data_IF_622528809502
#
_entry.id   IF_622528809502
#
_cell.length_a   1.000
_cell.length_b   1.000
_cell.length_c   1.000
_cell.angle_alpha   90.00
_cell.angle_beta   90.00
_cell.angle_gamma   90.00
#
_symmetry.space_group_name_H-M   'P 1'
#
loop_
_entity.id
_entity.type
_entity.pdbx_description
1 polymer ?
#
# COMPACT_ATOMS: atom_id res chain seq x y z
N UNK A 1 -20.43 21.97 -37.01
CA UNK A 1 -20.35 20.73 -35.63
C UNK A 1 -21.35 20.09 -35.49
N UNK A 2 -22.47 19.56 -36.00
CA UNK A 2 -23.95 18.96 -35.89
C UNK A 2 -23.66 17.88 -36.90
N UNK A 3 -22.54 17.85 -37.99
CA UNK A 3 -22.64 16.78 -39.03
C UNK A 3 -21.60 15.93 -38.61
N UNK A 4 -20.96 15.85 -37.99
CA UNK A 4 -19.47 15.22 -37.72
C UNK A 4 -20.00 14.10 -36.60
N UNK A 5 -21.05 14.71 -35.68
CA UNK A 5 -21.25 13.67 -34.43
C UNK A 5 -22.69 12.72 -34.88
N UNK A 6 -23.52 13.43 -35.99
CA UNK A 6 -24.07 11.67 -36.37
C UNK A 6 -23.40 10.67 -37.43
N UNK A 7 -22.46 11.11 -37.48
CA UNK A 7 -21.33 10.56 -38.52
C UNK A 7 -20.72 9.23 -37.70
N UNK A 8 -19.99 9.81 -36.59
CA UNK A 8 -19.31 8.93 -35.41
C UNK A 8 -21.03 8.01 -34.15
N UNK A 9 -22.07 8.57 -34.21
CA UNK A 9 -22.80 8.17 -33.83
C UNK A 9 -23.14 6.63 -34.36
N UNK A 10 -23.28 6.89 -36.31
CA UNK A 10 -23.81 5.53 -37.01
C UNK A 10 -22.75 4.72 -36.91
N UNK A 11 -21.31 5.20 -36.91
CA UNK A 11 -20.62 3.52 -36.94
C UNK A 11 -20.38 3.39 -35.58
N UNK A 12 -20.81 3.91 -34.68
CA UNK A 12 -20.12 3.26 -33.11
C UNK A 12 -21.78 2.16 -33.10
N UNK A 13 -22.89 2.60 -33.68
CA UNK A 13 -24.22 1.16 -33.40
C UNK A 13 -23.84 -0.03 -34.79
N UNK A 14 -23.17 0.68 -35.88
CA UNK A 14 -22.65 -0.56 -36.92
C UNK A 14 -21.30 -2.05 -35.82
N UNK A 15 -20.80 -0.97 -35.88
CA UNK A 15 -19.35 -2.16 -34.47
C UNK A 15 -19.65 -2.65 -33.48
N UNK A 16 -21.05 -2.07 -32.63
CA UNK A 16 -22.35 -2.81 -32.17
C UNK A 16 -22.65 -4.24 -32.55
N UNK A 17 -23.48 -4.22 -33.72
CA UNK A 17 -23.46 -5.21 -34.36
C UNK A 17 -22.84 -6.48 -34.72
N UNK A 18 -21.82 -6.13 -35.14
CA UNK A 18 -20.73 -6.99 -35.57
C UNK A 18 -20.20 -7.84 -34.20
N UNK A 19 -20.81 -7.56 -33.29
CA UNK A 19 -20.56 -8.28 -31.89
C UNK A 19 -21.60 -9.53 -31.54
N UNK A 20 -22.38 -9.23 -32.20
CA UNK A 20 -23.74 -10.50 -31.44
C UNK A 20 -23.87 -11.86 -31.84
N UNK A 21 -23.02 -12.13 -32.52
CA UNK A 21 -23.17 -13.35 -33.33
C UNK A 21 -21.78 -14.50 -32.78
N UNK A 22 -21.56 -14.79 -31.23
CA UNK A 22 -20.73 -15.92 -31.20
C UNK A 22 -21.85 -16.22 -29.36
N UNK A 23 -22.87 -17.37 -30.15
CA UNK A 23 -23.26 -18.03 -28.77
C UNK A 23 -22.33 -19.46 -28.27
N UNK A 24 -21.92 -18.90 -26.93
CA UNK A 24 -21.66 -20.69 -26.73
C UNK A 24 -22.04 -22.02 -27.24
N UNK A 25 -21.24 -22.86 -28.55
CA UNK A 25 -21.49 -23.98 -28.50
C UNK A 25 -20.82 -25.07 -27.11
N UNK A 26 -21.95 -25.67 -26.46
CA UNK A 26 -21.50 -26.77 -25.54
C UNK A 26 -21.03 -27.46 -26.11
N UNK A 27 -19.52 -27.53 -26.70
CA UNK A 27 -18.99 -29.10 -26.56
C UNK A 27 -18.63 -29.95 -25.41
N UNK A 28 -19.05 -31.08 -25.54
CA UNK A 28 -19.22 -31.91 -24.14
C UNK A 28 -17.47 -32.66 -24.74
N UNK A 29 -16.74 -31.59 -23.96
CA UNK A 29 -15.12 -31.86 -24.10
C UNK A 29 -14.88 -33.14 -23.26
N UNK A 30 -14.16 -34.23 -24.55
CA UNK A 30 -14.21 -35.89 -23.98
C UNK A 30 -12.75 -35.57 -23.17
N UNK A 31 -12.36 -35.68 -22.12
CA UNK A 31 -11.33 -35.89 -21.07
C UNK A 31 -10.93 -37.15 -21.17
N UNK A 32 -9.51 -37.27 -21.30
CA UNK A 32 -8.28 -38.64 -21.08
C UNK A 32 -7.88 -38.14 -19.92
N UNK A 33 -7.38 -39.17 -19.28
CA UNK A 33 -6.77 -40.02 -18.49
C UNK A 33 -5.36 -40.82 -18.90
N UNK A 34 -4.39 -41.34 -18.02
CA UNK A 34 -3.53 -41.72 -18.22
C UNK A 34 -3.83 -43.31 -17.23
N UNK A 35 -3.76 -44.64 -17.92
CA UNK A 35 -4.15 -45.84 -17.11
C UNK A 35 -3.29 -45.94 -15.99
N UNK A 36 -2.09 -45.74 -16.15
CA UNK A 36 -1.04 -46.41 -14.50
C UNK A 36 -1.18 -44.95 -14.00
N UNK A 37 -1.68 -43.76 -14.51
CA UNK A 37 -1.39 -42.39 -13.30
C UNK A 37 -3.16 -41.49 -13.32
N UNK A 38 -3.86 -42.32 -13.02
CA UNK A 38 -5.27 -41.37 -12.52
C UNK A 38 -5.42 -40.07 -12.39
N UNK A 39 -4.72 -39.77 -11.58
CA UNK A 39 -4.52 -38.22 -11.65
C UNK A 39 -4.45 -37.56 -12.43
N UNK A 40 -3.73 -37.76 -13.50
CA UNK A 40 -3.35 -37.06 -14.59
C UNK A 40 -4.40 -36.98 -15.76
N UNK A 41 -5.22 -35.65 -16.07
CA UNK A 41 -6.14 -35.91 -16.81
C UNK A 41 -5.85 -34.62 -18.21
N UNK A 42 -5.97 -35.01 -19.22
CA UNK A 42 -6.08 -33.86 -20.44
C UNK A 42 -7.40 -33.90 -21.00
N UNK A 43 -7.31 -32.58 -21.67
CA UNK A 43 -8.46 -32.34 -22.45
C UNK A 43 -8.26 -32.69 -23.47
N UNK A 44 -6.59 -32.79 -24.13
CA UNK A 44 -6.32 -33.12 -25.44
C UNK A 44 -6.17 -34.47 -25.70
N UNK A 45 -6.04 -35.64 -26.35
CA UNK A 45 -5.18 -36.82 -26.59
C UNK A 45 -4.09 -36.37 -27.11
N UNK A 46 -3.11 -37.40 -26.11
CA UNK A 46 -1.61 -37.19 -26.46
C UNK A 46 -0.80 -39.23 -25.13
N UNK A 47 0.46 -38.18 -25.16
CA UNK A 47 1.29 -39.27 -24.31
C UNK A 47 1.14 -38.49 -22.90
N UNK A 48 0.95 -39.66 -22.07
CA UNK A 48 1.27 -39.20 -20.66
C UNK A 48 2.79 -39.10 -20.20
N UNK A 49 3.19 -37.58 -19.80
CA UNK A 49 4.07 -37.03 -19.74
C UNK A 49 5.41 -37.55 -18.60
N UNK A 50 4.59 -38.60 -17.76
CA UNK A 50 4.66 -39.16 -16.68
C UNK A 50 5.69 -40.30 -17.04
N UNK A 51 5.28 -41.11 -17.96
CA UNK A 51 5.32 -42.44 -18.37
C UNK A 51 5.13 -42.70 -20.02
N UNK A 52 4.89 -41.99 -20.73
CA UNK A 52 5.00 -41.85 -22.40
C UNK A 52 3.38 -42.73 -22.56
N UNK A 53 2.62 -43.12 -21.91
CA UNK A 53 1.76 -44.03 -22.06
C UNK A 53 0.64 -43.25 -22.90
N UNK A 54 -0.20 -43.70 -23.81
CA UNK A 54 -1.14 -42.80 -24.73
C UNK A 54 -2.24 -42.88 -23.79
N UNK A 55 -3.16 -41.78 -23.66
CA UNK A 55 -4.04 -41.45 -22.99
C UNK A 55 -5.64 -41.88 -23.81
N UNK A 56 -6.52 -42.59 -22.53
CA UNK A 56 -8.01 -43.03 -22.68
C UNK A 56 -8.95 -42.26 -22.72
N UNK A 57 -9.90 -42.10 -23.28
CA UNK A 57 -10.64 -41.20 -23.41
C UNK A 57 -11.48 -41.72 -21.56
N UNK A 58 -12.09 -40.71 -21.04
CA UNK A 58 -13.13 -41.29 -19.67
C UNK A 58 -14.38 -41.05 -20.21
N UNK A 59 -15.12 -42.14 -20.67
CA UNK A 59 -16.62 -42.07 -21.33
C UNK A 59 -17.16 -42.36 -19.89
N UNK A 60 -17.97 -41.55 -19.69
CA UNK A 60 -19.20 -41.30 -18.96
C UNK A 60 -20.06 -42.32 -19.36
N UNK A 61 -20.25 -43.77 -18.12
CA UNK A 61 -21.06 -44.56 -18.75
C UNK A 61 -22.39 -43.89 -17.97
N UNK A 62 -22.85 -43.43 -18.95
CA UNK A 62 -24.34 -43.11 -18.08
C UNK A 62 -25.02 -44.04 -17.41
N UNK A 63 -25.80 -43.44 -16.41
CA UNK A 63 -26.23 -43.73 -15.54
C UNK A 63 -27.51 -44.92 -15.66
N UNK A 64 -27.32 -45.98 -15.12
CA UNK A 64 -28.11 -46.93 -15.33
C UNK A 64 -29.16 -46.42 -14.81
N UNK A 65 -30.46 -47.08 -15.63
CA UNK A 65 -31.77 -46.82 -15.56
C UNK A 65 -32.01 -47.51 -14.39
N UNK A 66 -33.13 -47.15 -13.33
CA UNK A 66 -33.39 -47.82 -12.20
C UNK A 66 -34.38 -49.08 -12.79
N UNK A 67 -33.49 -50.34 -12.77
CA UNK A 67 -34.91 -51.24 -12.26
C UNK A 67 -35.10 -51.43 -10.95
N UNK A 68 -37.04 -51.49 -11.12
CA UNK A 68 -37.41 -52.10 -10.17
C UNK A 68 -36.76 -52.62 -8.68
N UNK A 69 -36.35 -52.36 -7.84
CA UNK A 69 -35.50 -52.80 -6.96
C UNK A 69 -37.16 -54.07 -5.98
N UNK A 70 -36.83 -54.88 -6.00
CA UNK A 70 -37.62 -55.99 -4.81
C UNK A 70 -37.62 -55.64 -3.75
N UNK A 71 -39.23 -55.17 -3.30
CA UNK A 71 -39.21 -55.08 -1.98
C UNK A 71 -38.35 -55.92 -0.84
N UNK A 72 -37.25 -55.50 -0.01
CA UNK A 72 -36.37 -55.83 0.75
C UNK A 72 -37.44 -57.11 2.12
N UNK A 73 -37.28 -58.61 1.89
CA UNK A 73 -38.54 -59.11 3.04
C UNK A 73 -37.78 -58.92 4.53
N UNK A 74 -38.89 -58.39 5.20
CA UNK A 74 -38.26 -58.16 6.51
C UNK A 74 -37.85 -59.62 6.85
N UNK A 75 -37.20 -59.38 7.55
CA UNK A 75 -36.83 -60.65 9.09
C UNK A 75 -37.04 -60.35 10.01
N UNK A 76 -37.52 -61.72 10.56
CA UNK A 76 -38.18 -62.17 11.80
C UNK A 76 -37.51 -61.23 13.36
N UNK A 77 -36.85 -60.27 12.73
CA UNK A 77 -36.60 -59.09 14.50
C UNK A 77 -36.23 -57.84 13.87
N UNK A 78 -37.52 -57.39 12.92
CA UNK A 78 -37.43 -55.78 12.69
C UNK A 78 -36.12 -55.49 12.11
N UNK A 79 -34.89 -56.03 12.18
CA UNK A 79 -33.74 -55.11 11.42
C UNK A 79 -33.95 -55.11 10.12
N UNK A 80 -33.40 -54.20 9.17
CA UNK A 80 -33.75 -53.93 7.17
C UNK A 80 -32.00 -54.52 7.11
N UNK A 81 -32.37 -55.62 6.65
CA UNK A 81 -31.02 -56.01 5.35
C UNK A 81 -31.05 -55.21 4.28
N UNK A 82 -29.67 -54.61 4.83
CA UNK A 82 -29.09 -53.96 3.32
C UNK A 82 -29.03 -54.64 1.93
N UNK A 83 -27.93 -56.01 1.99
CA UNK A 83 -27.20 -56.48 1.29
C UNK A 83 -26.72 -57.81 2.15
N UNK A 84 -26.19 -58.93 1.27
CA UNK A 84 -25.53 -59.95 2.22
C UNK A 84 -24.18 -59.79 1.56
N UNK A 85 -23.22 -60.28 1.99
CA UNK A 85 -21.86 -60.63 2.40
C UNK A 85 -21.50 -61.82 2.02
N UNK A 86 -20.44 -61.75 0.98
CA UNK A 86 -19.33 -63.47 0.66
C UNK A 86 -19.14 -63.62 1.76
N UNK A 87 -18.73 -64.88 2.91
CA UNK A 87 -18.06 -65.08 3.85
C UNK A 87 -16.63 -65.03 4.03
N UNK A 88 -15.95 -65.15 3.05
CA UNK A 88 -14.47 -65.31 2.61
C UNK A 88 -13.62 -63.86 1.74
N UNK A 89 -15.05 -63.45 1.07
CA UNK A 89 -14.07 -62.25 0.32
C UNK A 89 -15.35 -61.16 0.58
N UNK A 90 -15.22 -60.08 1.27
CA UNK A 90 -15.83 -58.71 1.71
C UNK A 90 -16.73 -58.02 0.31
N UNK A 91 -15.52 -58.39 -0.74
CA UNK A 91 -16.08 -57.51 -1.81
C UNK A 91 -16.99 -58.19 -2.33
N UNK A 92 -17.76 -58.96 -2.59
CA UNK A 92 -19.07 -59.73 -3.13
C UNK A 92 -19.61 -60.36 -2.57
N UNK A 93 -20.82 -59.24 -3.08
CA UNK A 93 -22.48 -58.99 -2.64
C UNK A 93 -23.18 -59.08 -3.21
N UNK A 94 -24.09 -59.67 -2.73
CA UNK A 94 -25.44 -60.13 -3.03
C UNK A 94 -26.86 -59.01 -2.38
N UNK A 95 -27.63 -58.53 -3.80
CA UNK A 95 -29.33 -58.17 -2.79
C UNK A 95 -29.92 -59.21 -2.26
N UNK A 96 -29.91 -60.44 -2.64
CA UNK A 96 -31.05 -61.56 -1.87
C UNK A 96 -29.84 -62.49 -1.19
N UNK A 97 -30.20 -63.44 -0.42
CA UNK A 97 -29.72 -64.61 0.32
C UNK A 97 -29.45 -65.10 -0.97
N UNK A 98 -27.87 -65.37 -1.31
CA UNK A 98 -27.18 -66.49 -2.33
C UNK A 98 -26.59 -67.18 -1.12
N UNK A 99 -25.88 -68.44 -1.60
CA UNK A 99 -25.03 -68.97 -1.81
C UNK A 99 -23.65 -69.30 -2.83
N UNK A 100 -22.49 -69.26 -1.93
CA UNK A 100 -21.46 -69.94 -2.86
C UNK A 100 -21.49 -70.59 -3.75
N UNK A 101 -20.23 -70.93 -4.53
CA UNK A 101 -19.84 -71.96 -5.32
C UNK A 101 -19.63 -73.23 -4.32
N UNK A 102 -19.24 -72.92 -3.51
CA UNK A 102 -18.75 -74.14 -2.15
C UNK A 102 -19.57 -74.22 -1.30
N UNK A 103 -20.99 -73.97 -1.47
CA UNK A 103 -22.67 -73.92 -0.60
C UNK A 103 -22.25 -73.16 0.97
N UNK A 104 -21.24 -72.25 0.79
CA UNK A 104 -21.50 -71.30 1.83
C UNK A 104 -22.47 -70.30 1.88
N UNK A 105 -23.26 -70.09 2.48
CA UNK A 105 -24.31 -68.63 3.08
C UNK A 105 -23.32 -67.52 3.29
N UNK A 106 -24.36 -66.43 2.32
CA UNK A 106 -24.02 -65.08 2.41
C UNK A 106 -24.62 -64.48 3.69
N UNK A 107 -23.86 -63.40 4.28
CA UNK A 107 -23.81 -63.43 5.55
C UNK A 107 -24.37 -62.04 5.23
N UNK A 108 -25.88 -61.87 6.27
CA UNK A 108 -26.56 -60.63 5.95
C UNK A 108 -26.08 -59.45 6.36
N UNK A 109 -25.98 -58.17 5.59
CA UNK A 109 -25.85 -57.02 6.46
C UNK A 109 -26.92 -56.01 6.53
N UNK A 110 -26.53 -55.44 8.07
CA UNK A 110 -28.07 -54.96 8.72
C UNK A 110 -28.05 -53.55 8.79
N UNK A 111 -28.78 -52.60 8.77
CA UNK A 111 -28.70 -51.05 8.23
C UNK A 111 -27.85 -50.30 9.32
N UNK A 112 -28.19 -50.89 10.84
CA UNK A 112 -27.63 -50.41 12.17
C UNK A 112 -26.03 -50.78 12.23
N UNK A 113 -25.31 -51.53 11.02
CA UNK A 113 -23.87 -52.36 10.98
C UNK A 113 -23.59 -51.38 10.71
N UNK A 114 -23.58 -50.16 9.65
CA UNK A 114 -22.72 -49.14 8.97
C UNK A 114 -22.76 -48.15 10.22
N UNK A 115 -21.43 -47.33 10.14
CA UNK A 115 -21.44 -46.44 10.88
C UNK A 115 -22.39 -45.03 10.07
N UNK A 116 -23.14 -44.40 11.18
CA UNK A 116 -24.21 -43.14 11.19
C UNK A 116 -22.83 -42.28 11.19
N UNK A 117 -22.46 -41.76 10.23
CA UNK A 117 -21.84 -40.42 10.13
C UNK A 117 -22.02 -39.90 9.22
N UNK A 118 -22.34 -38.86 10.10
CA UNK A 118 -22.90 -37.35 9.44
C UNK A 118 -21.73 -36.94 7.91
N UNK A 119 -20.24 -37.22 8.33
CA UNK A 119 -19.06 -36.78 7.68
C UNK A 119 -18.75 -37.82 6.13
N UNK A 120 -19.88 -38.67 5.67
CA UNK A 120 -19.39 -39.37 4.84
C UNK A 120 -19.09 -38.56 3.31
N UNK A 121 -17.78 -38.47 2.83
CA UNK A 121 -17.33 -38.26 1.87
C UNK A 121 -17.81 -38.85 0.48
N UNK A 122 -18.95 -38.20 -0.70
CA UNK A 122 -19.51 -39.16 -1.67
C UNK A 122 -18.06 -39.56 -2.32
N UNK A 123 -18.19 -41.03 -2.33
CA UNK A 123 -17.08 -41.95 -3.09
C UNK A 123 -15.72 -42.99 -1.91
N UNK A 124 -15.68 -42.68 -1.36
CA UNK A 124 -15.31 -42.95 0.07
C UNK A 124 -15.81 -44.06 0.50
N UNK A 125 -15.10 -45.10 1.31
CA UNK A 125 -15.54 -46.09 2.24
C UNK A 125 -15.12 -45.62 3.47
N UNK A 126 -15.74 -45.40 4.78
CA UNK A 126 -14.99 -45.26 6.29
C UNK A 126 -14.38 -46.06 6.59
N UNK A 127 -13.32 -45.93 6.77
CA UNK A 127 -12.24 -46.86 7.63
C UNK A 127 -12.02 -46.57 8.74
N UNK A 128 -12.57 -47.59 9.83
CA UNK A 128 -12.68 -47.52 11.08
C UNK A 128 -11.46 -47.90 11.59
N UNK A 129 -10.05 -47.17 12.10
CA UNK A 129 -8.63 -47.59 12.59
C UNK A 129 -8.77 -47.54 14.18
N UNK A 130 -8.93 -48.82 14.95
CA UNK A 130 -8.52 -48.47 16.59
C UNK A 130 -7.55 -47.49 16.40
N UNK A 131 -7.16 -46.90 18.01
CA UNK A 131 -5.95 -46.34 18.47
C UNK A 131 -5.00 -47.07 18.32
N UNK A 132 -4.43 -48.32 18.43
CA UNK A 132 -3.44 -49.16 18.24
C UNK A 132 -2.90 -48.76 16.55
N UNK A 133 -3.88 -49.18 15.90
CA UNK A 133 -3.69 -49.18 14.31
C UNK A 133 -3.39 -47.91 13.75
N UNK A 134 -4.12 -46.82 14.95
CA UNK A 134 -3.12 -45.24 14.41
C UNK A 134 -2.07 -45.10 14.62
N UNK A 135 -1.73 -45.64 15.82
CA UNK A 135 -0.29 -45.56 16.18
C UNK A 135 0.49 -46.22 15.62
N UNK A 136 0.35 -47.32 15.19
CA UNK A 136 1.36 -48.05 14.33
C UNK A 136 1.42 -47.34 12.48
N UNK A 137 0.13 -46.74 12.08
CA UNK A 137 0.12 -45.87 10.99
C UNK A 137 0.77 -44.86 10.77
N UNK A 138 1.32 -44.41 11.79
CA UNK A 138 2.25 -43.12 12.60
C UNK A 138 1.46 -41.89 12.21
N UNK A 139 0.53 -41.85 12.17
CA UNK A 139 -1.04 -40.71 12.16
C UNK A 139 -0.81 -40.21 13.97
N UNK A 140 -0.60 -38.91 13.52
CA UNK A 140 -0.73 -37.98 14.19
C UNK A 140 -1.64 -36.81 14.50
N UNK A 141 -2.74 -36.62 15.43
CA UNK A 141 -3.80 -35.84 15.11
C UNK A 141 -3.49 -34.90 16.40
N UNK A 142 -3.99 -33.46 15.70
CA UNK A 142 -3.81 -32.26 16.48
C UNK A 142 -5.10 -31.43 16.87
N UNK A 143 -5.68 -31.12 17.78
CA UNK A 143 -6.87 -30.33 17.75
C UNK A 143 -6.95 -29.01 16.68
N UNK A 144 -7.49 -28.43 16.06
CA UNK A 144 -7.47 -27.56 15.77
C UNK A 144 -8.52 -26.42 16.95
N UNK A 145 -7.62 -25.24 16.83
CA UNK A 145 -8.54 -23.94 17.54
C UNK A 145 -8.04 -22.69 16.36
N UNK A 146 -9.73 -22.41 16.81
CA UNK A 146 -9.92 -21.11 16.17
C UNK A 146 -8.91 -20.10 16.69
N UNK A 147 -8.42 -19.48 15.68
CA UNK A 147 -7.52 -17.94 16.61
C UNK A 147 -7.40 -17.09 15.48
N UNK A 148 -7.00 -15.84 16.29
CA UNK A 148 -6.56 -14.51 15.15
C UNK A 148 -5.32 -15.04 14.53
N UNK A 149 -5.00 -15.01 13.37
CA UNK A 149 -3.44 -14.82 12.70
C UNK A 149 -3.18 -13.79 12.70
N UNK A 150 -2.53 -12.76 13.89
CA UNK A 150 -2.07 -11.80 13.93
C UNK A 150 -0.66 -11.68 12.52
N UNK A 151 -0.57 -11.26 11.58
CA UNK A 151 0.80 -10.97 11.12
C UNK A 151 1.65 -9.76 11.85
N UNK A 152 2.63 -9.69 12.02
CA UNK A 152 4.21 -9.11 12.10
C UNK A 152 4.01 -8.37 10.89
N UNK A 153 4.00 -7.44 10.53
CA UNK A 153 4.61 -6.90 9.01
C UNK A 153 5.97 -6.19 9.29
N UNK A 154 6.90 -6.73 9.01
CA UNK A 154 7.98 -6.05 8.70
C UNK A 154 8.67 -5.81 7.15
N UNK A 155 8.69 -3.94 7.40
CA UNK A 155 9.35 -3.11 6.26
C UNK A 155 10.49 -2.67 7.08
N UNK A 156 11.15 -1.91 5.72
CA UNK A 156 12.04 -1.05 5.47
C UNK A 156 12.08 0.10 5.81
N UNK A 157 12.21 0.69 6.60
CA UNK A 157 11.96 2.45 6.93
C UNK A 157 13.00 3.13 6.98
N UNK A 158 12.72 4.27 6.56
CA UNK A 158 14.18 5.51 5.91
C UNK A 158 13.18 6.67 7.08
N UNK A 159 14.00 7.16 8.10
CA UNK A 159 13.58 8.30 8.55
C UNK A 159 13.85 9.60 7.89
N UNK A 160 12.65 10.56 8.03
CA UNK A 160 12.96 11.73 7.17
C UNK A 160 12.51 12.71 8.02
N UNK A 161 12.60 13.99 7.66
CA UNK A 161 11.94 15.30 8.48
C UNK A 161 10.37 15.52 8.11
N UNK A 162 9.65 15.83 9.28
CA UNK A 162 8.46 16.74 9.29
C UNK A 162 8.37 17.70 8.18
N UNK A 163 7.65 17.13 7.33
CA UNK A 163 7.65 18.45 5.88
C UNK A 163 6.96 19.59 6.37
N UNK A 164 6.15 19.54 7.48
CA UNK A 164 5.77 20.57 8.19
C UNK A 164 6.60 21.55 8.90
N UNK A 165 7.63 21.06 9.18
CA UNK A 165 8.73 21.53 10.65
C UNK A 165 10.55 21.83 9.38
N UNK A 166 10.15 21.96 7.93
CA UNK A 166 10.63 21.99 6.98
C UNK A 166 10.46 23.57 6.77
N UNK A 167 11.88 24.80 6.43
CA UNK A 167 11.85 25.54 5.70
C UNK A 167 12.67 25.93 4.56
N UNK A 168 12.29 26.63 3.45
CA UNK A 168 13.22 26.64 2.49
C UNK A 168 13.53 28.40 2.41
N UNK A 169 15.06 28.49 3.17
CA UNK A 169 15.53 29.94 3.22
C UNK A 169 15.50 30.33 1.42
N UNK A 170 14.93 31.25 0.71
CA UNK A 170 14.80 31.79 -0.04
C UNK A 170 15.13 33.28 -0.47
N UNK A 171 16.17 33.75 -1.72
CA UNK A 171 16.22 35.39 -1.32
C UNK A 171 14.58 36.12 -2.49
N UNK A 172 14.38 37.39 -2.26
CA UNK A 172 13.28 38.16 -3.15
C UNK A 172 14.00 38.71 -3.76
N UNK A 173 15.15 39.23 -3.94
CA UNK A 173 16.02 40.25 -4.59
C UNK A 173 17.23 39.35 -5.39
N UNK A 174 17.73 40.10 -6.47
CA UNK A 174 18.70 39.19 -7.16
C UNK A 174 20.23 40.29 -5.87
N UNK A 175 20.86 39.64 -6.24
CA UNK A 175 22.41 40.51 -5.22
C UNK A 175 23.64 39.02 -5.20
N UNK A 176 24.92 39.53 -4.55
CA UNK A 176 25.75 38.39 -4.37
C UNK A 176 25.50 38.00 -2.85
N UNK A 177 26.08 36.85 -2.42
CA UNK A 177 26.54 36.22 -1.44
C UNK A 177 27.79 37.18 -0.75
N UNK A 178 28.07 37.72 -0.38
CA UNK A 178 29.56 38.53 0.62
C UNK A 178 30.38 38.00 1.51
N UNK A 179 28.88 36.95 2.18
CA UNK A 179 29.76 36.34 3.72
C UNK A 179 28.56 35.12 4.11
N UNK A 180 28.95 33.80 4.31
CA UNK A 180 28.41 32.96 4.54
C UNK A 180 28.60 32.96 6.02
N UNK A 181 27.81 32.91 7.23
CA UNK A 181 28.28 32.39 8.17
C UNK A 181 27.09 31.04 8.81
N UNK A 182 26.63 30.03 8.31
CA UNK A 182 26.67 28.73 8.05
C UNK A 182 27.17 28.37 6.67
N UNK A 183 28.11 27.41 7.06
CA UNK A 183 28.83 26.52 5.62
C UNK A 183 28.75 25.57 5.30
N UNK A 184 28.31 24.98 6.34
CA UNK A 184 28.30 23.09 6.61
C UNK A 184 26.56 22.59 6.43
N UNK A 185 26.23 21.58 6.12
CA UNK A 185 25.24 21.09 6.01
C UNK A 185 25.15 19.96 7.39
N UNK A 186 23.98 19.60 7.90
CA UNK A 186 24.12 19.64 9.68
C UNK A 186 24.56 20.53 10.99
N UNK A 187 25.22 21.33 10.06
CA UNK A 187 25.06 22.75 11.43
C UNK A 187 23.63 22.94 12.37
N UNK A 188 23.59 23.34 13.02
CA UNK A 188 22.51 23.84 14.28
C UNK A 188 22.98 24.81 14.01
N UNK A 189 21.54 25.73 13.62
CA UNK A 189 20.96 27.18 14.01
C UNK A 189 20.06 27.32 14.83
N UNK A 190 19.73 28.51 15.68
CA UNK A 190 18.88 29.19 16.10
C UNK A 190 17.89 30.15 15.11
N UNK A 191 16.74 30.05 15.73
CA UNK A 191 15.34 31.16 14.59
C UNK A 191 16.53 32.50 14.97
N UNK A 192 15.92 33.38 13.98
CA UNK A 192 17.22 34.13 13.91
C UNK A 192 18.17 34.85 13.99
N UNK A 193 19.30 33.60 13.89
CA UNK A 193 20.65 33.02 13.74
C UNK A 193 20.89 34.02 12.29
N UNK A 194 22.26 34.57 12.03
CA UNK A 194 22.48 35.02 10.54
C UNK A 194 23.15 33.62 9.74
N UNK A 195 22.43 33.81 8.94
CA UNK A 195 22.90 32.78 7.48
C UNK A 195 23.81 33.29 6.60
N UNK A 196 23.63 34.10 6.22
CA UNK A 196 24.39 35.07 5.13
C UNK A 196 24.39 36.69 5.04
N UNK A 197 25.32 37.29 4.20
CA UNK A 197 25.25 38.54 4.24
C UNK A 197 24.80 38.37 2.79
N UNK A 198 24.29 39.66 2.05
CA UNK A 198 23.61 39.75 0.82
C UNK A 198 23.72 41.29 0.63
N UNK A 199 24.14 41.38 -0.91
CA UNK A 199 24.68 42.60 -1.24
C UNK A 199 23.77 42.12 -2.61
N UNK A 200 22.85 43.86 -2.34
CA UNK A 200 21.86 43.79 -3.17
C UNK A 200 21.73 45.11 -4.14
N UNK A 201 22.28 45.79 -5.02
CA UNK A 201 21.79 46.98 -5.45
C UNK A 201 20.14 47.71 -5.54
N UNK A 202 19.01 46.40 -5.64
CA UNK A 202 17.82 47.06 -5.25
C UNK A 202 17.53 47.23 -3.46
N UNK A 203 18.27 46.17 -3.26
CA UNK A 203 18.06 46.43 -1.30
C UNK A 203 18.66 47.93 -1.11
N UNK A 204 19.93 48.74 -1.57
CA UNK A 204 20.43 49.11 -1.49
C UNK A 204 19.99 50.66 -1.92
N UNK A 205 19.48 50.65 -3.03
CA UNK A 205 18.52 51.82 -3.56
C UNK A 205 17.26 51.50 -2.41
N UNK A 206 16.82 50.90 -2.35
CA UNK A 206 15.33 50.86 -1.57
C UNK A 206 15.63 51.27 -0.17
N UNK A 207 16.64 50.77 0.63
CA UNK A 207 17.28 51.35 1.41
C UNK A 207 17.30 53.56 1.56
N UNK A 208 18.53 53.40 0.44
CA UNK A 208 18.30 55.21 0.32
C UNK A 208 16.64 55.48 0.20
N UNK A 209 15.80 55.24 -0.60
CA UNK A 209 14.29 55.42 -0.68
C UNK A 209 13.93 55.99 0.61
N UNK A 210 14.08 54.99 1.62
CA UNK A 210 13.09 54.61 2.66
C UNK A 210 14.25 55.67 3.75
N UNK A 211 15.39 55.87 3.89
CA UNK A 211 15.91 56.91 4.63
C UNK A 211 15.23 58.32 4.11
N UNK A 212 15.24 58.38 2.79
CA UNK A 212 14.79 60.12 2.62
C UNK A 212 13.11 60.28 2.57
N UNK A 213 12.47 59.23 2.85
CA UNK A 213 10.67 59.18 2.95
C UNK A 213 10.97 59.72 4.31
N UNK A 214 11.41 59.12 5.40
CA UNK A 214 11.74 58.77 6.74
C UNK A 214 12.23 60.52 6.97
N UNK A 215 13.48 61.10 6.47
CA UNK A 215 13.52 62.18 6.69
C UNK A 215 12.88 63.84 6.29
N UNK A 216 12.00 63.21 4.94
CA UNK A 216 10.69 64.53 4.59
C UNK A 216 9.93 64.27 5.30
N UNK A 217 9.30 63.01 6.67
CA UNK A 217 8.42 63.01 7.02
C UNK A 217 8.72 63.56 8.46
N UNK A 218 10.37 63.62 8.89
CA UNK A 218 10.61 64.18 10.15
C UNK A 218 10.22 65.69 9.89
N UNK A 219 10.99 66.13 8.51
CA UNK A 219 11.18 67.49 8.43
C UNK A 219 9.16 68.24 8.05
N UNK A 220 8.86 67.53 7.83
CA UNK A 220 7.16 67.99 7.45
C UNK A 220 6.12 67.89 8.96
N UNK A 221 6.99 67.24 9.63
CA UNK A 221 5.69 66.44 11.20
C UNK A 221 5.22 67.58 11.58
N UNK A 222 5.81 69.03 11.77
CA UNK A 222 5.53 70.22 12.38
C UNK A 222 4.88 70.88 11.15
N UNK A 223 4.87 70.51 9.62
CA UNK A 223 4.31 71.42 8.96
C UNK A 223 2.64 72.02 9.16
N UNK A 224 2.36 73.36 9.04
CA UNK A 224 1.08 73.52 9.50
C UNK A 224 -0.06 73.04 7.82
N UNK A 225 0.54 72.38 6.65
CA UNK A 225 -0.20 71.96 5.81
C UNK A 225 -0.22 70.48 5.98
N UNK A 226 -1.69 70.01 6.27
CA UNK A 226 -2.35 68.69 6.58
C UNK A 226 -1.68 67.79 5.69
N UNK A 227 -2.29 67.90 4.83
CA UNK A 227 -1.68 67.30 2.81
C UNK A 227 -0.53 66.99 3.18
N UNK A 228 0.43 68.10 2.85
CA UNK A 228 1.58 67.43 2.74
C UNK A 228 2.29 66.50 3.82
N UNK A 229 1.82 66.91 5.18
CA UNK A 229 1.97 65.92 6.47
C UNK A 229 1.57 64.54 6.03
N UNK A 230 0.44 64.22 5.36
CA UNK A 230 -0.33 63.18 4.92
C UNK A 230 0.54 62.25 3.82
N UNK A 231 0.66 63.35 2.76
CA UNK A 231 1.80 62.94 1.94
C UNK A 231 2.74 62.12 2.34
N UNK A 232 4.01 62.91 2.77
CA UNK A 232 5.20 62.51 3.64
C UNK A 232 4.94 61.33 4.67
N UNK A 233 3.70 61.11 5.12
CA UNK A 233 3.76 59.40 5.82
C UNK A 233 3.25 58.62 5.16
N UNK A 234 2.04 58.72 3.56
CA UNK A 234 2.48 57.45 2.65
C UNK A 234 3.33 57.30 2.08
N UNK A 235 4.20 58.25 1.65
CA UNK A 235 5.49 58.05 1.42
C UNK A 235 6.61 56.94 2.18
N UNK A 236 6.91 57.49 3.46
CA UNK A 236 7.21 56.28 4.31
C UNK A 236 6.90 54.95 4.55
N UNK A 237 5.46 55.17 4.30
CA UNK A 237 4.67 53.70 4.59
C UNK A 237 5.01 53.13 3.41
N UNK A 238 5.08 53.48 2.34
CA UNK A 238 5.36 52.70 1.04
C UNK A 238 6.51 52.40 0.93
N UNK A 239 7.79 53.11 1.15
CA UNK A 239 9.34 52.71 1.04
C UNK A 239 9.45 51.60 2.38
N UNK A 240 9.10 51.69 3.74
CA UNK A 240 8.93 50.76 4.24
C UNK A 240 8.24 49.30 4.26
N UNK A 241 7.11 48.99 3.49
CA UNK A 241 6.44 48.20 3.13
C UNK A 241 7.04 47.58 2.17
N UNK A 242 7.98 48.35 0.89
CA UNK A 242 9.04 47.68 -0.03
C UNK A 242 9.59 46.81 0.50
N UNK A 243 10.66 47.33 1.78
CA UNK A 243 11.75 46.57 2.65
C UNK A 243 11.03 45.40 2.92
N UNK A 244 9.93 45.56 3.47
CA UNK A 244 8.83 44.02 4.23
C UNK A 244 9.28 43.41 3.26
N UNK A 245 8.48 43.63 2.26
CA UNK A 245 8.12 42.35 1.09
C UNK A 245 9.29 42.06 0.59
N UNK A 246 10.79 42.30 1.02
CA UNK A 246 11.95 42.04 0.51
C UNK A 246 12.34 40.89 1.72
N UNK A 247 11.89 40.83 3.17
CA UNK A 247 11.77 39.88 3.67
C UNK A 247 12.95 40.88 4.80
N UNK A 248 13.32 42.10 4.28
CA UNK A 248 14.34 42.45 5.57
C UNK A 248 13.46 42.64 6.85
N UNK A 249 14.41 42.85 7.97
CA UNK A 249 13.86 42.00 9.52
C UNK A 249 13.72 43.76 9.68
N UNK A 250 13.06 43.81 10.85
CA UNK A 250 12.09 44.78 11.81
C UNK A 250 13.64 45.68 12.52
N UNK A 251 14.74 44.57 13.01
CA UNK A 251 15.81 45.00 13.75
C UNK A 251 16.76 45.85 12.89
N UNK A 252 16.53 45.15 11.32
CA UNK A 252 17.55 45.88 10.27
C UNK A 252 17.27 47.18 10.21
N UNK A 253 15.65 47.51 10.11
CA UNK A 253 14.89 48.62 9.75
C UNK A 253 15.07 49.78 10.68
N UNK A 254 15.34 49.43 12.04
CA UNK A 254 15.07 50.16 13.40
C UNK A 254 16.78 50.60 13.45
N UNK A 255 18.03 49.56 12.37
CA UNK A 255 19.23 50.15 12.39
C UNK A 255 19.86 51.28 11.58
N UNK A 256 18.63 50.89 10.42
CA UNK A 256 19.15 51.81 9.49
C UNK A 256 18.84 53.20 9.98
N UNK A 257 17.25 53.62 10.28
CA UNK A 257 17.21 54.75 11.19
C UNK A 257 17.75 55.15 12.02
N UNK A 258 18.74 54.15 12.56
CA UNK A 258 19.78 54.90 13.85
C UNK A 258 20.88 55.58 13.60
N UNK A 259 21.11 54.76 12.33
CA UNK A 259 22.36 54.82 11.16
C UNK A 259 22.52 56.18 10.50
N UNK A 260 20.96 56.02 9.93
CA UNK A 260 20.52 57.39 8.91
C UNK A 260 21.52 57.18 7.39
N UNK A 261 21.96 55.99 7.68
CA UNK A 261 22.86 55.75 6.24
C UNK A 261 22.56 54.54 5.87
N UNK A 262 22.32 54.24 4.15
CA UNK A 262 22.38 52.83 3.71
C UNK A 262 23.51 51.76 4.40
N UNK A 263 23.22 50.51 4.57
CA UNK A 263 23.78 49.52 4.52
C UNK A 263 24.42 48.54 3.21
N UNK A 264 25.42 48.61 3.32
CA UNK A 264 25.68 47.62 1.66
C UNK A 264 25.43 46.13 1.90
N UNK A 265 25.19 45.62 3.06
CA UNK A 265 24.63 44.13 3.45
C UNK A 265 23.37 44.33 4.27
N UNK A 266 22.59 43.13 3.64
CA UNK A 266 21.47 42.70 4.58
C UNK A 266 21.90 41.24 4.77
N UNK A 267 21.48 41.18 6.05
CA UNK A 267 21.83 39.04 6.64
C UNK A 267 20.68 38.98 6.27
N UNK A 268 20.44 37.92 6.06
CA UNK A 268 19.49 37.23 5.82
C UNK A 268 19.63 35.83 7.18
N UNK A 269 17.77 36.14 8.09
CA UNK A 269 18.02 35.24 9.33
C UNK A 269 17.49 33.75 8.95
N UNK A 270 17.57 33.01 9.62
CA UNK A 270 17.10 31.44 10.31
C UNK A 270 15.77 31.93 10.53
N UNK A 271 14.75 31.50 9.71
CA UNK A 271 13.29 32.05 9.87
C UNK A 271 13.02 30.83 11.26
N UNK A 272 13.42 29.65 11.61
CA UNK A 272 13.46 28.53 12.64
C UNK A 272 14.67 28.52 13.07
N UNK A 273 14.73 27.81 14.23
CA UNK A 273 15.41 26.64 14.86
C UNK A 273 15.83 25.36 14.39
N UNK A 274 16.83 24.74 14.43
CA UNK A 274 16.69 23.07 13.18
C UNK A 274 18.24 23.24 13.24
N UNK A 275 18.43 22.43 12.00
CA UNK A 275 19.42 21.76 11.44
C UNK A 275 19.43 21.91 9.58
N UNK A 276 20.71 23.06 9.30
CA UNK A 276 20.59 22.92 7.82
C UNK A 276 20.55 21.54 7.41
N UNK A 277 19.77 21.45 6.55
CA UNK A 277 19.49 19.87 5.45
C UNK A 277 20.17 20.31 4.24
N UNK A 278 20.45 21.28 3.56
CA UNK A 278 21.14 21.52 2.38
C UNK A 278 21.40 22.75 2.35
N UNK A 279 22.91 23.10 2.14
CA UNK A 279 23.02 24.16 1.66
C UNK A 279 23.32 24.36 -0.38
N UNK A 280 22.62 25.53 -0.67
CA UNK A 280 22.62 25.61 -2.25
C UNK A 280 23.65 26.84 -2.55
N UNK A 281 24.45 27.55 -1.69
CA UNK A 281 24.63 28.72 -1.99
C UNK A 281 26.74 28.56 -1.51
N UNK A 282 27.16 29.28 -2.21
CA UNK A 282 28.56 30.06 -1.81
C UNK A 282 28.74 31.33 -1.57
N UNK A 283 29.92 32.08 -0.81
CA UNK A 283 30.80 33.05 -0.99
C UNK A 283 30.92 33.85 -2.32
N UNK A 284 30.46 34.63 -2.85
CA UNK A 284 30.84 34.83 -4.30
C UNK A 284 30.00 35.09 -4.94
N UNK A 285 28.97 33.74 -4.79
CA UNK A 285 27.76 33.91 -5.68
C UNK A 285 26.99 34.44 -5.97
N UNK A 286 26.62 35.09 -7.09
CA UNK A 286 25.42 35.56 -7.92
C UNK A 286 24.12 34.84 -7.38
N UNK A 287 23.20 35.43 -6.90
CA UNK A 287 21.91 34.83 -7.14
C UNK A 287 20.99 35.34 -6.94
N UNK A 288 20.11 34.87 -7.85
CA UNK A 288 18.24 35.09 -8.20
C UNK A 288 17.23 35.16 -7.51
N UNK A 289 16.38 35.85 -7.89
CA UNK A 289 14.94 35.70 -6.49
C UNK A 289 14.76 34.40 -6.98
N UNK A 290 13.70 34.45 -5.81
CA UNK A 290 13.13 32.74 -5.92
C UNK A 290 14.61 31.77 -6.07
N UNK A 291 15.47 31.65 -6.06
CA UNK A 291 16.70 31.13 -5.84
C UNK A 291 16.88 30.14 -3.97
N UNK A 292 16.58 28.57 -3.93
CA UNK A 292 16.99 28.29 -2.49
C UNK A 292 18.08 28.21 -1.73
N UNK A 293 18.34 28.85 -1.33
CA UNK A 293 19.64 29.33 -0.55
C UNK A 293 20.07 27.78 0.38
N UNK A 294 19.12 27.88 1.49
CA UNK A 294 19.13 26.70 2.55
C UNK A 294 17.60 25.91 2.88
N UNK A 295 17.72 24.70 2.91
CA UNK A 295 16.96 24.32 3.46
C UNK A 295 16.86 24.23 4.98
N UNK A 296 16.30 24.00 6.00
CA UNK A 296 16.57 24.10 7.38
C UNK A 296 15.25 23.49 7.70
N UNK A 297 15.22 22.25 8.98
CA UNK A 297 14.64 21.72 9.44
C UNK A 297 14.92 21.39 10.77
N UNK A 298 13.61 21.75 11.38
CA UNK A 298 13.40 21.26 13.20
C UNK A 298 12.92 20.00 12.64
N UNK A 299 14.07 19.06 13.81
CA UNK A 299 14.22 17.55 14.03
C UNK A 299 13.70 16.72 15.20
N UNK A 300 13.13 17.93 16.11
CA UNK A 300 12.84 17.45 16.99
C UNK A 300 11.57 16.18 16.80
N UNK A 301 10.88 16.55 16.25
CA UNK A 301 9.57 15.47 15.34
C UNK A 301 10.19 14.81 13.99
N UNK A 302 10.35 13.75 14.00
CA UNK A 302 10.90 13.17 12.43
C UNK A 302 9.40 11.89 11.67
N UNK A 303 9.37 11.81 10.67
CA UNK A 303 8.47 10.65 9.90
C UNK A 303 9.06 9.59 9.37
N UNK A 304 8.62 8.49 9.73
CA UNK A 304 9.56 6.95 9.31
C UNK A 304 8.84 6.41 8.28
N UNK A 305 9.17 6.57 7.04
CA UNK A 305 8.21 6.20 5.96
C UNK A 305 8.78 4.63 5.35
N UNK A 306 7.85 3.76 5.99
CA UNK A 306 8.32 2.34 5.73
C UNK A 306 7.28 2.43 4.20
N UNK A 307 8.23 1.45 3.23
CA UNK A 307 7.35 0.48 2.26
C UNK A 307 6.70 -0.86 2.56
N UNK A 308 5.82 -0.84 2.46
CA UNK A 308 4.83 -1.95 2.56
C UNK A 308 4.22 -2.48 1.30
N UNK A 309 4.57 -3.99 1.01
CA UNK A 309 3.66 -4.63 -0.15
C UNK A 309 2.66 -4.72 -0.14
N UNK A 310 1.97 -4.30 -1.51
CA UNK A 310 0.40 -4.56 -1.33
C UNK A 310 -0.37 -5.50 -1.35
N UNK A 311 0.10 -6.59 -1.29
CA UNK A 311 -0.58 -7.80 -0.19
C UNK A 311 -0.38 -7.40 1.22
N UNK A 312 -0.05 -6.83 2.09
CA UNK A 312 -0.06 -6.57 3.21
C UNK A 312 -0.34 -5.63 3.27
N UNK A 313 -1.30 -4.39 2.42
CA UNK A 313 -1.38 -3.08 2.69
C UNK A 313 -3.33 -3.22 3.65
N UNK A 314 -3.78 -4.20 3.07
CA UNK A 314 -5.31 -4.61 3.62
C UNK A 314 -4.77 -5.05 5.40
N UNK A 315 -3.88 -5.07 5.77
CA UNK A 315 -3.46 -5.43 7.78
C UNK A 315 -3.07 -3.67 7.98
N UNK A 316 -2.47 -2.82 7.26
CA UNK A 316 -1.95 -1.06 7.72
C UNK A 316 -3.37 -0.30 7.77
N UNK A 317 -3.46 0.12 8.80
CA UNK A 317 -4.78 1.00 8.82
C UNK A 317 -3.99 2.44 9.51
N UNK A 318 -4.67 3.48 9.35
CA UNK A 318 -4.22 4.31 10.10
C UNK A 318 -4.81 4.59 11.45
N UNK A 319 -3.61 5.03 12.62
CA UNK A 319 -4.19 4.15 13.86
C UNK A 319 -3.67 2.43 14.41
N UNK A 320 -2.79 1.67 13.05
CA UNK A 320 -1.70 0.61 13.15
C UNK A 320 -0.48 1.16 14.42
N UNK A 321 -0.32 0.07 15.26
CA UNK A 321 0.87 0.34 16.08
C UNK A 321 1.92 -0.34 15.47
N UNK A 322 3.22 0.94 15.19
CA UNK A 322 4.07 0.31 14.67
C UNK A 322 5.17 0.75 15.60
N UNK A 323 6.09 -0.51 15.62
CA UNK A 323 7.60 -0.36 16.30
C UNK A 323 9.12 -0.48 15.49
N UNK A 324 9.63 0.90 15.27
CA UNK A 324 10.98 1.35 15.29
C UNK A 324 11.50 1.03 16.08
N UNK A 325 12.29 -0.45 15.25
CA UNK A 325 13.78 -0.99 15.51
C UNK A 325 15.19 -0.13 14.82
N UNK A 326 15.95 0.71 15.49
CA UNK A 326 17.12 1.06 14.83
C UNK A 326 18.53 -0.01 15.20
N UNK A 327 19.31 0.20 13.61
CA UNK A 327 19.91 -1.02 13.27
C UNK A 327 21.49 -0.71 14.24
N UNK A 328 21.19 0.02 15.14
CA UNK A 328 22.90 -0.07 16.08
C UNK A 328 22.34 -0.80 17.63
N UNK A 329 23.45 -1.03 18.46
CA UNK A 329 23.06 -1.82 19.60
C UNK A 329 22.56 -0.74 20.67
N UNK A 330 21.87 -1.31 21.61
CA UNK A 330 21.43 -0.35 22.44
C UNK A 330 20.80 0.38 21.98
N UNK A 331 19.85 1.02 21.16
CA UNK A 331 18.93 1.91 20.83
C UNK A 331 17.83 1.39 21.13
N UNK A 332 16.68 2.46 21.70
CA UNK A 332 15.73 2.28 22.17
C UNK A 332 14.98 1.31 21.26
N UNK A 333 13.85 0.68 21.43
CA UNK A 333 12.84 0.56 20.21
C UNK A 333 11.86 1.60 20.18
N UNK A 334 11.59 2.61 19.74
CA UNK A 334 10.20 3.64 19.72
C UNK A 334 9.00 2.74 18.94
N UNK A 335 7.42 3.51 19.92
CA UNK A 335 6.88 2.99 19.23
C UNK A 335 5.94 4.39 19.00
N UNK A 336 5.54 3.99 17.74
CA UNK A 336 4.86 5.31 16.82
C UNK A 336 3.48 5.23 16.23
#
# INVERSE_FOLDING_TARGET
>A
MRSNFRLFLTLLLLTALLFASCGPKSSTATRYHCPMHPSYVSETPGDCPICGMRLVPIEDRGAPTPTPVATPTASAQGRKILFYRHPMDPTVTSPVPAKDSMGMDFIPVYAEELPKGEDQVPGYAPVQLAPEGLAKAGVQTTVATAGKLGGTIRAVGVVVPDERLVRHVQTKVAGWVEKLFVNTTGQQVRQGEPLLALYSPELLASQEEYLKASKLAQELAQSPFPEARKAAGDLLAAARQRLLLFDVPDGFLASLEQTGSPQRTVTLLAPIGGVVLAKNVYEGQRIEPGTELFTVADLSRVWVEAQVYERELASVAVGTSATVILPYPEAPSLVG
#
